data_IF_557478410392
#
_entry.id   IF_557478410392
#
_cell.length_a   1.000
_cell.length_b   1.000
_cell.length_c   1.000
_cell.angle_alpha   90.00
_cell.angle_beta   90.00
_cell.angle_gamma   90.00
#
_symmetry.space_group_name_H-M   'P 1'
#
loop_
_entity.id
_entity.type
_entity.pdbx_description
1 polymer ?
#
# COMPACT_ATOMS: atom_id res chain seq x y z
N UNK A 1 -69.04 -2.03 21.53
CA UNK A 1 -68.55 -1.03 21.78
C UNK A 1 -67.52 -0.41 20.20
N UNK A 2 -67.69 -0.28 19.29
CA UNK A 2 -67.23 0.97 18.44
C UNK A 2 -65.37 0.48 18.59
N UNK A 3 -64.82 0.16 17.00
CA UNK A 3 -65.02 0.56 16.31
C UNK A 3 -64.05 -0.27 15.24
N UNK A 4 -63.99 -0.99 14.07
CA UNK A 4 -64.02 -0.59 12.76
C UNK A 4 -62.77 0.10 12.06
N UNK A 5 -62.08 -0.27 11.28
CA UNK A 5 -62.09 -1.21 9.96
C UNK A 5 -61.13 -1.80 9.32
N UNK A 6 -61.19 -2.59 8.92
CA UNK A 6 -60.94 -3.08 7.50
C UNK A 6 -60.27 -2.38 6.22
N UNK A 7 -59.42 -2.18 5.58
CA UNK A 7 -59.11 -4.18 4.87
C UNK A 7 -58.72 -4.27 3.39
N UNK A 8 -58.07 -5.37 2.88
CA UNK A 8 -57.45 -5.55 1.59
C UNK A 8 -57.08 -4.32 0.52
N UNK A 9 -56.46 -4.69 -0.87
CA UNK A 9 -55.99 -5.78 -1.12
C UNK A 9 -55.42 -5.19 -2.77
N UNK A 10 -54.39 -6.07 -3.23
CA UNK A 10 -54.29 -5.94 -5.20
C UNK A 10 -53.07 -5.80 -5.21
N UNK A 11 -51.74 -6.20 -5.69
CA UNK A 11 -52.18 -7.27 -7.07
C UNK A 11 -52.04 -6.42 -8.25
N UNK A 12 -50.39 -6.59 -8.74
CA UNK A 12 -50.54 -6.64 -10.05
C UNK A 12 -48.94 -6.91 -11.09
N UNK A 13 -48.15 -7.85 -10.84
CA UNK A 13 -46.99 -8.00 -12.00
C UNK A 13 -46.05 -7.62 -12.15
N UNK A 14 -45.02 -7.96 -12.15
CA UNK A 14 -43.82 -8.52 -13.18
C UNK A 14 -43.64 -7.54 -14.63
N UNK A 15 -42.66 -7.03 -14.93
CA UNK A 15 -41.87 -6.70 -16.30
C UNK A 15 -40.72 -6.91 -16.31
N UNK A 16 -40.50 -8.26 -16.70
CA UNK A 16 -38.89 -8.77 -17.06
C UNK A 16 -38.27 -7.25 -18.05
N UNK A 17 -36.95 -6.94 -17.70
CA UNK A 17 -36.07 -6.65 -18.22
C UNK A 17 -34.33 -6.82 -17.85
N UNK A 18 -33.75 -8.17 -18.98
CA UNK A 18 -33.08 -8.54 -18.95
C UNK A 18 -31.52 -7.49 -19.23
N UNK A 19 -31.22 -6.99 -18.35
CA UNK A 19 -29.44 -6.54 -18.76
C UNK A 19 -28.26 -7.09 -19.19
N UNK A 20 -27.43 -7.22 -20.10
CA UNK A 20 -26.61 -7.50 -20.48
C UNK A 20 -25.38 -8.25 -19.55
N UNK A 21 -24.39 -8.90 -19.83
CA UNK A 21 -23.12 -8.39 -18.48
C UNK A 21 -21.88 -8.58 -19.72
N UNK A 22 -21.63 -7.36 -18.98
CA UNK A 22 -20.25 -6.72 -19.50
C UNK A 22 -20.10 -5.35 -20.06
N UNK A 23 -20.12 -4.77 -18.49
CA UNK A 23 -19.34 -3.80 -18.14
C UNK A 23 -18.84 -3.41 -16.95
N UNK A 24 -17.31 -4.06 -16.49
CA UNK A 24 -16.96 -3.34 -15.75
C UNK A 24 -17.05 -1.90 -15.49
N UNK A 25 -17.64 -1.67 -14.81
CA UNK A 25 -17.64 0.27 -14.54
C UNK A 25 -16.24 -0.12 -13.56
N UNK A 26 -15.08 0.84 -13.86
CA UNK A 26 -13.94 1.08 -12.92
C UNK A 26 -14.92 1.82 -12.03
N UNK A 27 -15.13 1.06 -10.81
CA UNK A 27 -15.30 1.98 -9.64
C UNK A 27 -14.17 2.80 -8.61
N UNK A 28 -14.77 3.97 -9.25
CA UNK A 28 -13.84 4.93 -8.79
C UNK A 28 -13.59 5.04 -7.44
N UNK A 29 -12.46 4.92 -6.47
CA UNK A 29 -12.44 4.34 -5.20
C UNK A 29 -13.10 5.71 -4.67
N UNK A 30 -14.05 5.66 -3.63
CA UNK A 30 -14.45 7.19 -3.23
C UNK A 30 -13.35 8.07 -2.79
N UNK A 31 -13.42 9.21 -2.86
CA UNK A 31 -12.03 10.21 -2.17
C UNK A 31 -12.49 9.97 -0.73
N UNK A 32 -11.18 9.97 -0.29
CA UNK A 32 -10.42 9.49 1.24
C UNK A 32 -11.38 10.69 1.82
N UNK A 33 -12.11 9.32 2.88
CA UNK A 33 -12.76 10.76 3.78
C UNK A 33 -11.80 11.56 4.32
N UNK A 34 -11.29 12.71 4.37
CA UNK A 34 -10.67 13.40 5.03
C UNK A 34 -11.01 13.60 6.62
N UNK A 35 -9.92 13.17 7.36
CA UNK A 35 -9.45 13.71 8.66
C UNK A 35 -8.14 12.53 9.18
N UNK A 36 -7.61 13.43 10.13
CA UNK A 36 -6.73 14.74 9.54
C UNK A 36 -5.19 14.94 9.30
N UNK A 37 -5.22 15.89 8.43
CA UNK A 37 -3.82 16.48 8.49
C UNK A 37 -3.21 17.17 9.48
N UNK A 38 -3.15 16.54 10.41
CA UNK A 38 -3.10 17.51 11.96
C UNK A 38 -0.97 17.82 12.05
N UNK A 39 -0.64 16.51 11.78
CA UNK A 39 0.87 16.67 12.06
C UNK A 39 1.49 17.62 11.16
N UNK A 40 1.17 17.23 9.85
CA UNK A 40 1.80 18.72 8.89
C UNK A 40 1.19 19.97 8.57
N UNK A 41 0.17 20.18 9.84
CA UNK A 41 -0.05 21.43 9.63
C UNK A 41 0.38 22.48 10.71
N UNK A 42 1.19 21.50 11.75
CA UNK A 42 1.00 21.35 13.13
C UNK A 42 2.50 22.51 13.12
N UNK A 43 3.37 21.67 12.13
CA UNK A 43 4.49 22.60 12.27
C UNK A 43 4.59 23.90 11.43
N UNK A 44 3.18 23.98 10.32
CA UNK A 44 3.12 25.98 9.83
C UNK A 44 2.85 26.59 10.90
N UNK A 45 2.07 26.10 11.73
CA UNK A 45 1.53 27.34 12.62
C UNK A 45 2.04 27.68 13.75
N UNK A 46 2.90 27.14 14.24
CA UNK A 46 3.78 27.53 15.58
C UNK A 46 5.07 28.24 15.15
N UNK A 47 5.34 29.13 13.58
CA UNK A 47 6.60 29.94 13.61
C UNK A 47 5.88 31.52 13.53
N UNK A 48 4.45 31.37 13.35
CA UNK A 48 4.01 32.75 12.93
C UNK A 48 3.80 34.18 14.13
N UNK A 49 4.01 33.67 15.35
CA UNK A 49 3.78 34.89 15.86
C UNK A 49 5.36 34.88 17.29
N UNK A 50 6.30 36.07 16.22
CA UNK A 50 7.47 36.57 17.02
C UNK A 50 8.25 37.13 16.08
N UNK A 51 8.26 38.97 15.67
CA UNK A 51 9.25 39.60 15.63
C UNK A 51 9.29 39.84 14.24
N UNK A 52 9.56 40.91 13.92
CA UNK A 52 9.94 41.47 12.28
C UNK A 52 10.40 40.63 11.60
N UNK A 53 10.15 40.51 10.35
CA UNK A 53 10.90 39.73 10.25
C UNK A 53 11.87 39.89 8.73
N UNK A 54 13.47 40.73 9.08
CA UNK A 54 14.12 41.15 7.81
C UNK A 54 13.60 40.09 6.69
N UNK A 55 14.57 40.47 5.46
CA UNK A 55 14.49 39.40 4.49
C UNK A 55 15.41 38.35 4.83
N UNK A 56 15.15 36.85 4.87
CA UNK A 56 15.38 35.49 5.08
C UNK A 56 16.48 35.46 4.20
N UNK A 57 17.59 35.21 4.39
CA UNK A 57 18.95 34.35 3.68
C UNK A 57 18.12 33.35 2.85
N UNK A 58 18.28 33.63 1.93
CA UNK A 58 17.64 32.24 0.43
C UNK A 58 18.83 31.20 0.53
N UNK A 59 18.16 29.86 0.69
CA UNK A 59 19.20 28.99 0.26
C UNK A 59 19.46 29.06 -1.17
N UNK A 60 20.62 28.67 -1.79
CA UNK A 60 21.30 28.21 -3.17
C UNK A 60 20.07 27.78 -3.86
N UNK A 61 19.44 27.93 -4.92
CA UNK A 61 18.69 27.07 -6.13
C UNK A 61 19.09 25.92 -6.33
N UNK A 62 20.35 25.46 -6.09
CA UNK A 62 20.65 23.96 -5.72
C UNK A 62 20.29 23.24 -4.67
N UNK A 63 20.84 23.77 -4.02
CA UNK A 63 20.10 23.58 -2.49
C UNK A 63 18.76 22.80 -2.64
N UNK A 64 17.75 24.02 -2.74
CA UNK A 64 16.27 24.16 -3.43
C UNK A 64 15.90 22.71 -3.82
N UNK A 65 16.44 22.88 -5.08
CA UNK A 65 16.05 21.55 -5.87
C UNK A 65 16.57 20.22 -5.28
N UNK A 66 17.74 20.22 -4.69
CA UNK A 66 17.95 18.47 -4.46
C UNK A 66 17.33 18.69 -2.84
N UNK A 67 16.37 19.32 -2.70
CA UNK A 67 15.90 19.14 -0.93
C UNK A 67 14.29 18.45 -1.56
N UNK A 68 13.81 19.41 -2.56
CA UNK A 68 12.73 19.35 -3.04
C UNK A 68 12.47 17.62 -3.27
N UNK A 69 13.85 17.45 -4.61
CA UNK A 69 13.67 16.25 -5.56
C UNK A 69 14.08 14.93 -3.73
N UNK A 70 14.37 15.06 -3.12
CA UNK A 70 14.39 14.45 -2.22
C UNK A 70 12.85 14.14 -1.52
N UNK A 71 12.37 15.16 -1.18
CA UNK A 71 11.09 15.21 -0.54
C UNK A 71 9.85 13.75 -1.26
N UNK A 72 10.27 14.75 -2.67
CA UNK A 72 8.88 14.19 -3.60
C UNK A 72 9.66 12.36 -4.25
N UNK A 73 10.47 12.18 -3.82
CA UNK A 73 11.21 11.18 -3.49
C UNK A 73 10.88 10.01 -2.75
N UNK A 74 11.00 10.57 -1.74
CA UNK A 74 9.82 9.79 -0.40
C UNK A 74 8.74 9.62 -0.76
N UNK A 75 8.07 10.81 -0.90
CA UNK A 75 6.48 10.76 -1.03
C UNK A 75 6.24 8.91 -1.75
N UNK A 76 6.72 9.10 -2.95
CA UNK A 76 6.70 8.29 -3.86
C UNK A 76 6.89 6.74 -3.20
N UNK A 77 7.65 7.17 -2.46
CA UNK A 77 8.40 5.69 -2.05
C UNK A 77 7.55 5.24 -0.69
N UNK A 78 7.05 6.00 0.25
CA UNK A 78 5.84 5.82 0.80
C UNK A 78 4.59 5.81 0.39
N UNK A 79 4.13 5.83 -0.82
CA UNK A 79 3.09 5.53 -1.60
C UNK A 79 3.29 4.48 -2.18
N UNK A 80 4.59 3.77 -2.92
CA UNK A 80 4.99 2.45 -3.42
C UNK A 80 5.12 1.22 -2.13
N UNK A 81 5.39 1.64 -1.30
CA UNK A 81 5.33 0.70 0.17
C UNK A 81 4.01 0.39 0.20
N UNK A 82 3.02 1.07 0.62
CA UNK A 82 1.61 1.32 0.94
C UNK A 82 1.07 0.39 -0.38
N UNK A 83 1.12 0.50 -1.53
CA UNK A 83 0.81 -0.56 -2.22
C UNK A 83 1.26 -1.36 -2.28
N UNK A 84 2.61 -1.94 -2.01
CA UNK A 84 3.65 -3.20 -2.02
C UNK A 84 2.41 -3.96 -0.48
N UNK A 85 2.28 -3.06 0.31
CA UNK A 85 2.05 -4.05 1.13
C UNK A 85 0.70 -4.35 1.46
N UNK A 86 -0.29 -3.47 0.54
CA UNK A 86 -1.48 -3.91 0.21
C UNK A 86 -2.12 -4.94 -0.75
N UNK A 87 -0.70 -5.39 -1.65
CA UNK A 87 -0.92 -6.10 -2.58
C UNK A 87 -0.27 -7.61 -2.31
N UNK A 88 0.41 -7.46 -1.19
CA UNK A 88 0.83 -8.87 -0.34
C UNK A 88 -0.63 -9.40 0.62
N UNK A 89 -1.34 -8.37 0.98
CA UNK A 89 -2.25 -8.65 2.33
C UNK A 89 -3.32 -7.33 2.21
N UNK A 90 -4.25 -8.02 1.65
CA UNK A 90 -5.23 -6.80 1.43
C UNK A 90 -5.99 -6.72 2.33
N UNK A 91 -6.39 -7.19 3.75
CA UNK A 91 -6.82 -7.20 4.90
C UNK A 91 -6.66 -6.52 5.79
N UNK A 92 -6.87 -5.06 6.35
CA UNK A 92 -6.50 -3.74 6.47
C UNK A 92 -6.22 -4.04 7.97
N UNK A 93 -6.82 -5.15 8.82
CA UNK A 93 -6.69 -5.17 10.32
C UNK A 93 -5.46 -5.93 10.28
N UNK A 94 -4.95 -6.51 9.21
CA UNK A 94 -3.07 -7.18 9.71
C UNK A 94 -1.83 -5.85 9.23
N UNK A 95 -2.54 -5.12 8.00
CA UNK A 95 -1.62 -3.73 7.83
C UNK A 95 -1.42 -2.73 8.84
N UNK A 96 -2.49 -2.90 10.03
CA UNK A 96 -2.68 -1.62 10.93
C UNK A 96 -2.45 -2.47 11.99
N UNK A 97 -2.51 -3.73 12.56
CA UNK A 97 -1.91 -4.63 13.61
C UNK A 97 -0.15 -4.80 13.44
N UNK A 98 0.40 -4.52 12.06
CA UNK A 98 2.02 -4.62 11.96
C UNK A 98 2.12 -3.54 10.96
N UNK A 99 2.47 -2.28 11.77
CA UNK A 99 1.78 -0.62 11.23
C UNK A 99 3.59 -0.56 10.44
N UNK A 100 4.52 -1.03 11.45
CA UNK A 100 5.75 -0.98 10.83
C UNK A 100 6.28 -2.15 9.88
N UNK A 101 5.74 -3.23 9.65
CA UNK A 101 6.56 -4.55 9.31
C UNK A 101 6.59 -5.90 8.37
N UNK A 102 5.19 -6.32 8.06
CA UNK A 102 5.14 -8.14 7.83
C UNK A 102 4.36 -7.61 7.01
N UNK A 103 4.44 -8.55 6.05
CA UNK A 103 3.23 -8.71 4.33
C UNK A 103 2.48 -10.56 5.25
N UNK A 104 2.52 -10.87 5.65
CA UNK A 104 2.29 -11.96 6.36
C UNK A 104 0.98 -12.35 6.88
N UNK A 105 -0.04 -13.04 6.33
CA UNK A 105 -1.28 -13.20 7.20
C UNK A 105 -0.51 -14.37 8.53
N UNK A 106 -1.36 -14.02 9.71
CA UNK A 106 -1.46 -15.06 10.45
C UNK A 106 -2.03 -16.26 10.46
N UNK A 107 -1.90 -17.91 10.81
CA UNK A 107 -2.16 -19.17 10.30
C UNK A 107 -3.76 -19.00 10.32
N UNK A 108 -4.58 -19.94 9.62
CA UNK A 108 -5.83 -19.71 9.48
C UNK A 108 -6.53 -18.49 8.77
N UNK A 109 -5.76 -17.35 8.51
CA UNK A 109 -6.24 -16.37 7.79
C UNK A 109 -6.41 -15.75 6.81
N UNK A 110 -5.41 -16.65 6.17
CA UNK A 110 -4.97 -16.59 4.52
C UNK A 110 -6.61 -16.74 4.00
N UNK A 111 -7.12 -16.08 3.16
CA UNK A 111 -7.77 -16.20 2.05
C UNK A 111 -8.67 -17.48 1.67
N UNK A 112 -7.14 -18.36 1.11
CA UNK A 112 -7.37 -19.48 0.88
C UNK A 112 -7.73 -20.73 2.09
N UNK A 113 -7.16 -20.42 3.19
CA UNK A 113 -7.29 -21.12 4.08
C UNK A 113 -8.48 -21.21 4.89
N UNK A 114 -8.91 -19.70 4.80
CA UNK A 114 -10.61 -19.22 5.26
C UNK A 114 -11.54 -20.34 4.66
N UNK A 115 -11.16 -20.11 3.14
CA UNK A 115 -12.43 -20.45 1.89
C UNK A 115 -12.27 -22.18 2.62
N UNK A 116 -11.19 -22.65 2.69
CA UNK A 116 -10.60 -24.35 3.43
C UNK A 116 -11.53 -24.78 4.68
N UNK A 117 -11.79 -23.57 5.70
CA UNK A 117 -12.08 -23.80 6.92
C UNK A 117 -13.38 -23.77 6.95
N UNK A 118 -13.93 -23.31 5.95
CA UNK A 118 -15.86 -23.39 5.43
C UNK A 118 -16.08 -24.51 5.02
N UNK A 119 -15.63 -25.08 4.08
CA UNK A 119 -15.76 -26.34 3.44
C UNK A 119 -16.66 -27.18 4.15
N UNK A 120 -16.48 -27.74 5.30
CA UNK A 120 -16.84 -28.45 6.57
C UNK A 120 -18.34 -28.15 6.89
N UNK A 121 -18.59 -27.30 7.05
CA UNK A 121 -20.00 -26.29 7.31
C UNK A 121 -20.84 -26.23 6.04
N UNK A 122 -20.39 -26.02 5.08
CA UNK A 122 -20.91 -26.37 3.60
C UNK A 122 -21.05 -28.15 3.34
N UNK A 123 -20.63 -28.18 3.43
CA UNK A 123 -21.21 -30.11 3.54
C UNK A 123 -21.72 -30.32 4.67
N UNK A 124 -22.17 -29.84 5.59
CA UNK A 124 -22.38 -30.16 6.76
C UNK A 124 -24.27 -29.76 6.41
N UNK A 125 -24.57 -28.74 5.29
CA UNK A 125 -25.36 -27.69 5.01
C UNK A 125 -26.54 -28.51 4.67
N UNK A 126 -27.86 -28.88 5.33
CA UNK A 126 -28.87 -29.55 4.05
C UNK A 126 -30.10 -28.61 3.99
N UNK A 127 -29.36 -27.84 2.42
CA UNK A 127 -30.72 -27.26 1.45
C UNK A 127 -31.16 -28.56 0.74
N UNK A 128 -32.54 -28.09 0.26
CA UNK A 128 -33.31 -28.18 -1.09
C UNK A 128 -32.99 -27.29 -2.03
N UNK A 129 -32.57 -27.98 -3.02
CA UNK A 129 -32.78 -26.74 -4.42
C UNK A 129 -34.16 -26.57 -4.54
N UNK A 130 -34.15 -26.27 -5.87
CA UNK A 130 -34.97 -24.98 -6.30
C UNK A 130 -36.44 -26.17 -6.62
N UNK A 131 -36.08 -27.73 -6.91
CA UNK A 131 -36.65 -28.76 -7.29
C UNK A 131 -37.18 -29.95 -6.18
N UNK A 132 -36.61 -29.08 -4.52
CA UNK A 132 -36.95 -30.08 -3.49
C UNK A 132 -35.86 -31.26 -3.20
N UNK A 133 -35.05 -31.07 -4.16
CA UNK A 133 -33.77 -32.10 -3.94
C UNK A 133 -32.61 -31.67 -3.20
N UNK A 134 -32.15 -32.45 -2.75
CA UNK A 134 -31.17 -32.15 -1.60
C UNK A 134 -29.78 -31.93 -2.02
N UNK A 135 -29.44 -31.00 -1.64
CA UNK A 135 -27.81 -29.88 -2.03
C UNK A 135 -26.82 -30.59 -1.64
N UNK A 136 -26.60 -31.73 -0.86
CA UNK A 136 -26.33 -32.28 0.26
C UNK A 136 -24.93 -33.35 -0.59
N UNK A 137 -26.09 -33.91 -1.65
CA UNK A 137 -25.13 -34.99 -2.59
C UNK A 137 -23.31 -33.80 -3.38
N UNK A 138 -24.10 -32.16 -3.47
CA UNK A 138 -23.30 -31.74 -4.75
C UNK A 138 -21.88 -31.51 -3.62
N UNK A 139 -22.05 -30.62 -2.48
CA UNK A 139 -21.33 -29.97 -1.22
C UNK A 139 -20.17 -31.09 -0.91
N UNK A 140 -20.69 -32.78 -1.23
CA UNK A 140 -20.07 -33.69 -0.86
C UNK A 140 -19.33 -34.29 -2.39
N UNK A 141 -19.38 -34.14 -2.99
CA UNK A 141 -18.72 -34.59 -4.76
C UNK A 141 -18.05 -33.89 -4.54
N UNK A 142 -18.09 -31.91 -4.42
CA UNK A 142 -17.14 -31.07 -4.77
C UNK A 142 -15.92 -31.05 -3.64
N UNK A 143 -16.13 -31.37 -2.50
CA UNK A 143 -15.39 -31.26 -1.21
C UNK A 143 -13.94 -32.13 -1.57
N UNK A 144 -13.41 -33.39 -1.76
CA UNK A 144 -12.17 -33.79 -2.57
C UNK A 144 -11.60 -32.95 -3.46
N UNK A 145 -12.38 -32.29 -4.61
CA UNK A 145 -11.55 -31.47 -5.55
C UNK A 145 -11.41 -29.96 -5.45
N UNK A 146 -11.73 -29.28 -4.24
CA UNK A 146 -11.51 -28.30 -3.67
C UNK A 146 -10.52 -28.02 -2.76
N UNK A 147 -10.38 -29.15 -1.47
CA UNK A 147 -9.84 -29.24 -0.79
C UNK A 147 -7.77 -29.12 -1.21
N UNK A 148 -8.06 -29.66 -1.92
CA UNK A 148 -6.28 -29.81 -2.44
C UNK A 148 -5.58 -28.88 -3.05
N UNK A 149 -6.82 -28.24 -3.80
CA UNK A 149 -6.70 -26.87 -4.59
C UNK A 149 -6.40 -25.65 -3.62
N UNK A 150 -7.17 -25.63 -2.71
CA UNK A 150 -7.52 -24.59 -2.20
C UNK A 150 -5.86 -24.22 -0.98
N UNK A 151 -5.51 -25.85 -0.46
CA UNK A 151 -4.50 -25.80 0.52
C UNK A 151 -3.00 -25.33 -0.46
N UNK A 152 -3.04 -26.05 -1.57
CA UNK A 152 -2.36 -25.50 -2.61
C UNK A 152 -1.82 -23.89 -3.05
N UNK A 153 -2.82 -23.51 -3.18
CA UNK A 153 -3.06 -21.97 -3.29
C UNK A 153 -2.75 -20.77 -2.30
N UNK A 154 -2.89 -21.68 -0.87
CA UNK A 154 -2.81 -21.20 0.53
C UNK A 154 -1.04 -20.93 1.03
N UNK A 155 -0.66 -22.49 0.34
CA UNK A 155 0.73 -22.50 0.27
C UNK A 155 1.56 -21.45 -0.67
N UNK A 156 1.48 -21.31 -1.88
CA UNK A 156 2.20 -20.15 -2.89
C UNK A 156 1.78 -19.06 -2.75
N UNK A 157 0.35 -18.28 -1.96
CA UNK A 157 0.17 -16.97 -0.96
C UNK A 157 1.14 -17.18 -0.13
N UNK A 158 1.28 -17.55 0.44
CA UNK A 158 1.91 -17.52 2.18
C UNK A 158 3.53 -17.34 1.57
N UNK A 159 4.29 -18.18 1.00
CA UNK A 159 5.10 -18.02 0.24
C UNK A 159 5.73 -17.07 -0.19
N UNK A 160 4.68 -16.40 -0.96
CA UNK A 160 4.52 -15.31 -1.86
C UNK A 160 4.62 -14.08 -0.97
N UNK A 161 3.84 -13.97 0.18
CA UNK A 161 3.80 -12.93 1.50
C UNK A 161 4.75 -12.82 2.17
N UNK A 162 6.02 -14.16 2.19
CA UNK A 162 6.86 -14.26 3.04
C UNK A 162 7.77 -13.50 2.51
N UNK A 163 8.39 -13.73 1.09
CA UNK A 163 9.39 -13.25 0.27
C UNK A 163 8.88 -11.99 -0.17
N UNK A 164 7.53 -11.57 -0.07
CA UNK A 164 7.27 -9.59 0.03
C UNK A 164 7.96 -9.37 1.51
N UNK A 165 7.79 -9.49 2.55
CA UNK A 165 8.26 -9.01 3.53
C UNK A 165 9.93 -9.36 3.58
N UNK A 166 10.49 -9.99 3.10
CA UNK A 166 12.30 -9.95 3.00
C UNK A 166 12.65 -9.15 2.13
N UNK A 167 11.93 -8.63 0.54
CA UNK A 167 11.76 -7.91 -0.38
C UNK A 167 11.49 -6.30 -0.44
N UNK A 168 10.95 -6.45 1.02
CA UNK A 168 10.31 -4.57 1.26
C UNK A 168 11.78 -4.60 2.41
N UNK A 169 12.20 -4.61 2.88
CA UNK A 169 13.33 -4.94 4.33
C UNK A 169 13.69 -3.48 4.62
N UNK A 170 14.53 -3.15 3.10
CA UNK A 170 15.39 -2.05 3.07
C UNK A 170 14.21 -0.96 2.77
N UNK A 171 13.59 -0.71 1.98
CA UNK A 171 12.57 0.15 1.87
C UNK A 171 11.80 0.93 3.13
N UNK A 172 11.22 -0.38 3.57
CA UNK A 172 10.77 -0.26 4.89
C UNK A 172 11.18 0.28 5.77
N UNK A 173 12.90 0.07 6.18
CA UNK A 173 13.77 0.46 7.47
C UNK A 173 14.25 2.22 6.63
N UNK A 174 14.25 1.83 5.80
CA UNK A 174 14.37 3.39 5.12
C UNK A 174 12.67 4.80 5.23
N UNK A 175 12.11 4.09 5.25
CA UNK A 175 10.78 4.89 5.66
C UNK A 175 10.79 4.88 7.01
N UNK A 176 11.41 3.94 8.16
CA UNK A 176 10.84 4.22 9.84
C UNK A 176 11.92 4.61 10.11
N UNK A 177 13.01 3.95 9.82
CA UNK A 177 14.27 4.64 10.63
C UNK A 177 14.94 5.64 9.97
N UNK A 178 15.47 5.75 8.70
CA UNK A 178 16.12 6.23 8.17
C UNK A 178 15.91 7.99 7.59
N UNK A 179 14.64 7.82 7.34
CA UNK A 179 14.37 9.05 6.99
C UNK A 179 14.09 9.73 8.13
N UNK A 180 13.54 9.43 9.03
CA UNK A 180 12.79 10.31 10.22
C UNK A 180 14.25 10.94 10.70
N UNK A 181 15.50 9.96 10.77
CA UNK A 181 16.75 10.38 11.32
C UNK A 181 16.88 11.86 10.26
N UNK A 182 17.17 11.65 8.89
CA UNK A 182 17.32 12.65 8.20
C UNK A 182 16.51 13.75 8.33
N UNK A 183 14.90 13.60 8.56
CA UNK A 183 14.34 14.72 8.76
C UNK A 183 14.76 15.61 10.17
N UNK A 184 15.17 14.71 11.68
CA UNK A 184 15.39 15.63 12.47
C UNK A 184 16.74 16.45 12.60
N UNK A 185 17.96 16.04 11.23
CA UNK A 185 19.30 16.94 11.04
C UNK A 185 18.49 17.91 9.98
N UNK A 186 17.63 17.62 9.18
CA UNK A 186 17.34 18.97 8.72
C UNK A 186 16.64 19.52 9.49
N UNK A 187 15.44 19.58 10.34
CA UNK A 187 14.91 20.39 11.11
C UNK A 187 15.89 21.05 11.98
N UNK A 188 17.13 20.47 12.36
CA UNK A 188 18.25 21.17 13.15
C UNK A 188 19.16 22.40 12.44
N UNK A 189 19.15 21.65 11.36
CA UNK A 189 19.77 22.67 9.77
C UNK A 189 19.27 23.99 9.76
N UNK A 190 17.60 24.13 9.68
CA UNK A 190 17.20 24.80 9.24
C UNK A 190 17.16 25.53 10.62
N UNK A 191 17.02 25.46 11.87
CA UNK A 191 17.43 26.53 13.44
C UNK A 191 18.32 27.05 13.06
N UNK A 192 19.94 26.27 12.67
CA UNK A 192 21.03 27.00 12.35
C UNK A 192 21.19 28.16 11.55
N UNK A 193 20.09 28.27 10.61
CA UNK A 193 19.88 29.05 9.43
C UNK A 193 19.28 30.37 10.05
N UNK A 194 17.77 30.17 10.40
CA UNK A 194 17.74 31.08 11.49
C UNK A 194 18.68 31.69 12.61
N UNK A 195 19.41 30.88 13.39
CA UNK A 195 20.49 32.22 14.27
C UNK A 195 21.14 32.64 13.36
N UNK A 196 21.70 32.47 12.27
CA UNK A 196 22.44 32.79 11.25
C UNK A 196 21.91 33.99 10.71
N UNK A 197 20.72 34.22 10.13
CA UNK A 197 20.02 35.17 9.81
C UNK A 197 19.49 36.29 11.27
N UNK A 198 19.22 35.49 12.25
CA UNK A 198 19.33 36.58 13.50
C UNK A 198 20.61 37.25 13.89
N UNK A 199 21.60 36.80 13.12
CA UNK A 199 22.76 37.13 13.64
C UNK A 199 22.97 38.43 12.73
N UNK A 200 22.89 38.06 11.76
CA UNK A 200 22.71 39.11 10.36
C UNK A 200 21.99 40.25 10.94
N UNK A 201 20.78 39.89 11.14
CA UNK A 201 19.84 41.34 11.50
C UNK A 201 20.68 42.31 12.74
N UNK A 202 21.24 41.48 13.50
CA UNK A 202 21.85 41.73 14.82
C UNK A 202 23.03 43.00 14.22
N UNK A 203 23.89 42.22 13.27
CA UNK A 203 24.98 43.05 12.38
C UNK A 203 24.32 44.24 11.65
N UNK A 204 23.09 44.16 11.05
CA UNK A 204 22.86 45.36 10.56
C UNK A 204 22.09 46.35 10.92
N UNK A 205 21.76 46.18 12.14
CA UNK A 205 21.08 47.04 13.23
C UNK A 205 22.54 47.59 14.15
N UNK A 206 23.70 47.35 14.20
CA UNK A 206 24.30 47.60 15.03
C UNK A 206 25.89 47.40 14.39
N UNK A 207 26.03 47.81 13.94
CA UNK A 207 27.31 47.57 12.93
C UNK A 207 28.61 47.69 13.81
N UNK A 208 29.40 46.73 13.81
CA UNK A 208 30.67 46.75 14.89
C UNK A 208 31.92 45.56 14.29
N UNK A 209 32.97 45.65 14.96
CA UNK A 209 34.30 44.80 14.23
C UNK A 209 33.53 43.61 14.81
N UNK A 210 33.00 43.38 16.21
CA UNK A 210 32.50 42.35 17.03
C UNK A 210 31.29 41.46 16.19
N UNK A 211 30.38 42.40 15.88
CA UNK A 211 29.27 41.60 15.46
C UNK A 211 29.69 41.15 13.69
N UNK A 212 30.61 42.01 13.30
CA UNK A 212 30.67 41.30 11.79
C UNK A 212 32.27 40.25 11.80
N UNK A 213 32.53 39.89 12.72
CA UNK A 213 33.22 38.91 13.65
C UNK A 213 32.30 37.49 13.98
N UNK A 214 31.67 37.75 14.70
CA UNK A 214 30.48 37.13 15.35
C UNK A 214 29.70 36.22 13.72
N UNK A 215 28.98 37.14 13.23
CA UNK A 215 28.38 36.73 11.87
C UNK A 215 29.02 36.13 10.61
N UNK A 216 30.63 36.43 10.86
CA UNK A 216 31.42 35.67 10.03
C UNK A 216 31.93 34.51 10.04
N UNK A 217 31.88 33.89 11.64
CA UNK A 217 32.10 32.50 12.23
C UNK A 217 31.24 31.67 11.81
N UNK A 218 29.68 32.65 12.10
CA UNK A 218 28.65 31.96 12.37
C UNK A 218 28.26 31.58 10.83
N UNK A 219 28.56 32.12 9.77
CA UNK A 219 28.15 32.05 8.40
C UNK A 219 29.24 31.22 7.41
N UNK A 220 30.29 30.94 8.24
CA UNK A 220 31.38 29.61 7.57
C UNK A 220 30.93 28.14 8.48
N UNK A 221 30.49 28.41 9.43
CA UNK A 221 30.20 27.03 10.14
C UNK A 221 28.53 26.62 9.64
N UNK A 222 27.66 27.81 9.08
CA UNK A 222 26.35 27.05 8.36
C UNK A 222 26.88 26.52 7.03
N UNK A 223 28.19 27.19 6.05
CA UNK A 223 28.19 26.71 4.92
C UNK A 223 29.12 25.37 5.21
N UNK A 224 29.93 25.23 6.14
CA UNK A 224 30.24 24.10 6.07
C UNK A 224 28.99 22.83 6.05
N UNK A 225 28.23 22.96 7.41
CA UNK A 225 26.74 22.36 7.66
C UNK A 225 26.43 22.48 6.49
N UNK A 226 25.58 23.33 5.21
CA UNK A 226 24.76 23.22 4.55
C UNK A 226 25.72 22.22 3.64
N UNK A 227 26.92 22.20 3.33
CA UNK A 227 27.55 20.96 2.27
C UNK A 227 27.52 19.82 2.83
N UNK A 228 28.07 19.69 4.12
CA UNK A 228 27.34 18.34 4.90
C UNK A 228 25.61 17.92 4.61
N UNK A 229 24.81 19.00 4.44
CA UNK A 229 23.48 18.17 4.22
C UNK A 229 23.20 18.35 2.52
N UNK A 230 23.76 18.85 1.77
CA UNK A 230 24.02 18.47 0.70
C UNK A 230 24.44 17.09 0.00
N UNK A 231 25.76 16.78 0.55
CA UNK A 231 26.24 14.98 0.50
C UNK A 231 25.38 14.51 0.88
N UNK A 232 24.62 14.70 2.09
CA UNK A 232 23.64 13.60 2.24
C UNK A 232 22.32 13.15 1.82
N UNK A 233 21.83 14.47 1.12
CA UNK A 233 20.87 14.62 0.16
C UNK A 233 21.26 13.79 -1.19
N UNK A 234 22.71 14.47 -1.70
CA UNK A 234 23.17 13.44 -2.86
C UNK A 234 22.69 12.34 -2.78
N UNK A 235 23.21 11.49 -1.59
CA UNK A 235 23.57 10.23 -1.60
C UNK A 235 22.45 9.46 -0.99
N UNK A 236 21.06 9.87 -0.75
CA UNK A 236 19.92 9.41 -1.30
C UNK A 236 19.77 9.16 -2.45
N UNK A 237 20.60 9.33 -3.79
CA UNK A 237 20.45 8.98 -4.92
C UNK A 237 20.85 7.49 -4.81
N UNK A 238 21.80 7.11 -4.13
CA UNK A 238 22.06 5.61 -4.40
C UNK A 238 21.17 4.68 -3.65
N UNK A 239 20.97 5.44 -2.69
CA UNK A 239 19.05 4.45 -2.00
C UNK A 239 18.41 4.44 -3.23
N UNK A 240 17.65 5.28 -3.65
CA UNK A 240 16.84 5.15 -4.57
C UNK A 240 17.18 4.37 -5.93
N UNK A 241 18.25 3.60 -6.12
CA UNK A 241 18.82 3.23 -7.51
C UNK A 241 18.89 1.05 -6.95
N UNK A 242 19.53 1.46 -5.05
CA UNK A 242 18.82 0.11 -4.20
C UNK A 242 17.58 -0.01 -4.47
N UNK A 243 16.30 0.63 -4.20
CA UNK A 243 14.96 0.42 -3.66
C UNK A 243 14.48 0.28 -5.32
N UNK A 244 14.72 0.88 -6.39
CA UNK A 244 14.61 0.20 -7.67
C UNK A 244 14.81 -0.92 -7.79
N UNK A 245 15.61 -1.81 -7.63
CA UNK A 245 16.07 -2.98 -7.94
C UNK A 245 15.03 -4.02 -6.86
N UNK A 246 14.94 -3.85 -5.50
CA UNK A 246 13.53 -4.30 -4.48
C UNK A 246 12.40 -4.16 -5.49
N UNK A 247 11.88 -3.49 -6.38
CA UNK A 247 10.92 -3.35 -6.69
C UNK A 247 10.90 -4.41 -8.13
N UNK A 248 12.31 -4.36 -8.72
CA UNK A 248 12.24 -5.34 -9.59
C UNK A 248 12.07 -7.04 -9.27
N UNK A 249 12.72 -6.95 -7.97
CA UNK A 249 12.44 -8.50 -7.08
C UNK A 249 11.25 -8.35 -6.76
N UNK A 250 10.50 -7.76 -6.55
CA UNK A 250 9.42 -8.07 -5.66
C UNK A 250 8.21 -7.94 -7.27
N UNK A 251 8.37 -7.60 -8.74
CA UNK A 251 7.90 -8.30 -9.14
C UNK A 251 7.88 -9.36 -9.68
N UNK A 252 9.24 -10.21 -9.89
CA UNK A 252 9.45 -11.30 -10.53
C UNK A 252 8.67 -12.16 -8.75
N UNK A 253 8.56 -11.86 -7.89
CA UNK A 253 8.20 -12.56 -7.02
C UNK A 253 6.45 -12.68 -7.14
N UNK A 254 6.08 -11.52 -7.98
CA UNK A 254 4.50 -11.71 -8.18
C UNK A 254 4.92 -12.75 -9.29
N UNK A 255 5.50 -12.58 -10.42
CA UNK A 255 5.11 -13.21 -11.80
C UNK A 255 5.25 -14.85 -11.23
N UNK A 256 6.42 -15.35 -10.61
CA UNK A 256 6.46 -16.92 -9.97
C UNK A 256 5.68 -17.20 -8.87
N UNK A 257 4.73 -16.36 -8.12
CA UNK A 257 3.26 -16.70 -7.58
C UNK A 257 2.61 -17.06 -8.85
N UNK A 258 1.96 -16.02 -9.80
CA UNK A 258 0.90 -16.20 -10.76
C UNK A 258 1.29 -17.18 -11.47
N UNK A 259 2.50 -17.50 -12.11
CA UNK A 259 3.20 -18.58 -12.80
C UNK A 259 3.09 -20.14 -12.17
N UNK A 260 3.13 -20.25 -10.56
CA UNK A 260 3.21 -21.30 -10.03
C UNK A 260 1.36 -21.81 -9.59
N UNK A 261 0.77 -20.51 -9.59
CA UNK A 261 -0.86 -20.82 -9.81
C UNK A 261 -1.43 -21.63 -11.29
N UNK A 262 -1.11 -20.28 -11.94
CA UNK A 262 -1.78 -21.13 -13.23
C UNK A 262 -1.27 -22.34 -13.69
N UNK A 263 0.09 -22.82 -13.35
CA UNK A 263 0.02 -23.99 -13.61
C UNK A 263 -0.19 -25.36 -13.34
N UNK A 264 -0.48 -24.52 -11.53
CA UNK A 264 -0.98 -25.84 -10.91
C UNK A 264 -2.96 -25.95 -11.26
N UNK A 265 -3.73 -24.47 -11.30
CA UNK A 265 -4.66 -25.06 -11.98
C UNK A 265 -5.13 -25.49 -13.40
N UNK A 266 -4.04 -25.23 -14.37
CA UNK A 266 -4.19 -26.15 -15.39
C UNK A 266 -3.95 -27.48 -15.58
N UNK A 267 -2.90 -28.04 -14.61
CA UNK A 267 -2.95 -28.92 -14.37
C UNK A 267 -3.60 -29.87 -13.92
N UNK A 268 -4.57 -29.20 -12.85
CA UNK A 268 -5.64 -29.91 -12.12
C UNK A 268 -6.70 -29.74 -13.13
N UNK A 269 -7.19 -28.66 -13.76
CA UNK A 269 -8.45 -28.83 -15.09
C UNK A 269 -8.16 -30.30 -15.71
N UNK A 270 -7.05 -30.40 -16.52
CA UNK A 270 -6.54 -31.48 -17.24
C UNK A 270 -6.91 -32.90 -16.87
N UNK A 271 -6.12 -33.07 -15.08
CA UNK A 271 -6.45 -34.39 -14.54
C UNK A 271 -7.56 -34.60 -14.24
N UNK A 272 -8.54 -34.04 -13.91
CA UNK A 272 -10.21 -33.87 -13.87
C UNK A 272 -10.60 -34.27 -15.47
N UNK A 273 -10.55 -33.11 -16.18
CA UNK A 273 -11.20 -33.69 -17.60
C UNK A 273 -10.86 -35.08 -18.33
N UNK A 274 -9.60 -35.63 -17.58
CA UNK A 274 -9.63 -37.11 -18.41
C UNK A 274 -9.95 -38.09 -17.19
N UNK A 275 -10.51 -37.83 -16.16
CA UNK A 275 -11.32 -38.85 -15.17
C UNK A 275 -12.49 -38.29 -15.49
N UNK A 276 -13.48 -37.63 -16.18
CA UNK A 276 -14.73 -37.46 -16.41
C UNK A 276 -14.85 -38.05 -17.58
N UNK A 277 -14.48 -38.09 -18.69
CA UNK A 277 -14.39 -39.10 -20.01
C UNK A 277 -15.20 -37.97 -21.18
N UNK A 278 -14.51 -36.28 -20.46
CA UNK A 278 -14.66 -35.77 -21.35
C UNK A 278 -13.47 -35.69 -22.52
N UNK A 279 -14.54 -36.40 -23.50
CA UNK A 279 -13.13 -36.36 -24.81
C UNK A 279 -12.50 -35.11 -25.70
N UNK A 280 -11.67 -34.95 -25.34
CA UNK A 280 -11.20 -33.60 -26.27
C UNK A 280 -11.61 -34.26 -27.71
N UNK A 281 -12.79 -33.51 -28.00
CA UNK A 281 -13.10 -33.59 -29.56
C UNK A 281 -13.38 -31.81 -30.08
N UNK A 282 -13.15 -30.87 -29.08
CA UNK A 282 -13.31 -29.46 -29.57
C UNK A 282 -12.05 -28.86 -29.24
N UNK A 283 -10.55 -29.16 -29.05
CA UNK A 283 -9.89 -28.28 -28.75
C UNK A 283 -8.76 -28.43 -29.64
N UNK A 284 -8.93 -28.71 -31.17
CA UNK A 284 -8.25 -28.56 -32.19
C UNK A 284 -8.58 -27.57 -33.20
N UNK A 285 -9.15 -26.08 -32.94
CA UNK A 285 -9.49 -25.36 -33.49
C UNK A 285 -8.87 -23.81 -32.62
N UNK A 286 -8.14 -23.62 -32.07
CA UNK A 286 -7.39 -22.71 -31.96
C UNK A 286 -6.00 -22.52 -32.29
N UNK A 287 -5.04 -23.81 -32.55
CA UNK A 287 -3.74 -23.54 -33.16
C UNK A 287 -4.42 -23.14 -34.68
N UNK A 288 -4.51 -22.50 -35.36
CA UNK A 288 -4.38 -21.87 -36.55
C UNK A 288 -5.26 -20.78 -36.69
N UNK A 289 -4.66 -19.63 -36.61
CA UNK A 289 -4.49 -18.09 -36.90
C UNK A 289 -3.68 -17.48 -36.83
#
# INVERSE_FOLDING_TARGET
MSSSHNSKSSANQEKSAMKKPGQLELIEPPPPEEKPGKKIAFFKTMFTKLGVRGPESKFPDNFVKLHQDCMKYYIKLEFLHSMIMRTGQENPDFINAHETSVVQAPPKEDPYEIVMSAIPELISWKGEDEKGKETFELAHSIYPYMQQPMQKMAYYHRTMQAKFTDATADIRNYIYETWPKFLKEYEHFEKEHKKLDASRAVRDLKPSEKHDREYSLMKQSFMAKMQEMMNKMEALKMERDKHASEVMDLLRILQTFHCACEKFCFNFVLAHKSAYGYKAKDAQTVEKK
#
